data_IF_743445095586
#
_entry.id   IF_743445095586
#
_cell.length_a   1.000
_cell.length_b   1.000
_cell.length_c   1.000
_cell.angle_alpha   90.00
_cell.angle_beta   90.00
_cell.angle_gamma   90.00
#
_symmetry.space_group_name_H-M   'P 1'
#
loop_
_entity.id
_entity.type
_entity.pdbx_description
1 polymer ?
#
# COMPACT_ATOMS: atom_id res chain seq x y z
N UNK A 1 54.72 16.60 1.56
CA UNK A 1 56.43 15.84 2.31
C UNK A 1 54.93 14.63 3.69
N UNK A 2 55.72 13.72 2.81
CA UNK A 2 56.82 12.77 3.99
C UNK A 2 55.88 12.04 4.93
N UNK A 3 55.65 10.56 4.59
CA UNK A 3 55.94 8.95 4.11
C UNK A 3 55.48 8.37 5.52
N UNK A 4 55.41 7.11 5.27
CA UNK A 4 55.46 5.99 5.83
C UNK A 4 55.11 5.70 6.82
N UNK A 5 54.57 4.15 6.91
CA UNK A 5 54.83 3.04 7.24
C UNK A 5 54.16 1.99 7.15
N UNK A 6 54.24 0.62 6.93
CA UNK A 6 53.34 -0.67 6.88
C UNK A 6 54.47 -1.86 7.96
N UNK A 7 52.66 -2.36 8.16
CA UNK A 7 53.35 -3.72 8.70
C UNK A 7 52.84 -4.02 9.87
N UNK A 8 53.45 -5.37 10.57
CA UNK A 8 52.56 -6.70 9.60
C UNK A 8 51.44 -7.73 10.45
N UNK A 9 50.87 -8.18 9.26
CA UNK A 9 50.26 -9.50 10.44
C UNK A 9 51.26 -10.70 11.22
N UNK A 10 50.68 -11.44 11.55
CA UNK A 10 50.93 -12.85 12.13
C UNK A 10 49.73 -14.06 11.90
N UNK A 11 50.15 -14.99 11.19
CA UNK A 11 49.73 -16.25 11.20
C UNK A 11 49.65 -17.26 11.79
N UNK A 12 48.38 -17.98 11.51
CA UNK A 12 48.56 -19.46 12.02
C UNK A 12 48.47 -20.17 13.29
N UNK A 13 47.55 -21.35 13.44
CA UNK A 13 47.33 -22.04 14.61
C UNK A 13 46.21 -22.78 14.49
N UNK A 14 46.73 -24.52 13.54
CA UNK A 14 45.84 -25.28 13.25
C UNK A 14 45.25 -25.73 14.16
N UNK A 15 43.87 -26.89 13.58
CA UNK A 15 43.11 -28.22 14.66
C UNK A 15 44.10 -29.45 14.92
N UNK A 16 43.22 -29.91 16.05
CA UNK A 16 43.61 -31.70 15.73
C UNK A 16 41.40 -31.86 15.98
N UNK A 17 41.43 -32.91 15.26
CA UNK A 17 40.87 -33.95 15.05
C UNK A 17 40.52 -35.33 16.21
N UNK A 18 39.06 -35.87 15.94
CA UNK A 18 39.29 -37.54 16.48
C UNK A 18 39.00 -37.53 17.92
N UNK A 19 37.48 -38.74 18.55
CA UNK A 19 37.38 -39.36 18.03
C UNK A 19 35.93 -40.01 18.35
N UNK A 20 35.27 -40.66 17.47
CA UNK A 20 34.20 -41.78 17.27
C UNK A 20 33.87 -42.76 19.06
N UNK A 21 33.01 -43.00 18.71
CA UNK A 21 31.99 -44.17 19.80
C UNK A 21 30.87 -44.44 19.54
N UNK A 22 30.62 -45.71 19.34
CA UNK A 22 29.03 -46.39 18.83
C UNK A 22 28.56 -47.10 19.87
N UNK A 23 27.57 -47.19 20.31
CA UNK A 23 26.83 -48.47 20.68
C UNK A 23 25.26 -48.17 20.79
N UNK A 24 24.31 -48.82 20.42
CA UNK A 24 23.38 -49.63 20.88
C UNK A 24 22.00 -49.20 21.32
N UNK A 25 20.90 -49.39 20.73
CA UNK A 25 19.55 -50.08 20.39
C UNK A 25 18.44 -49.92 22.05
N UNK A 26 17.72 -49.31 21.67
CA UNK A 26 16.83 -50.67 22.38
C UNK A 26 15.29 -49.77 21.43
N UNK A 27 14.61 -50.91 21.24
CA UNK A 27 13.18 -50.49 20.43
C UNK A 27 12.00 -50.93 21.35
N UNK A 28 10.94 -49.43 21.74
CA UNK A 28 9.64 -49.69 21.69
C UNK A 28 8.67 -48.70 20.92
N UNK A 29 7.72 -49.64 19.47
CA UNK A 29 6.59 -49.38 19.31
C UNK A 29 5.83 -48.82 20.17
N UNK A 30 5.17 -47.69 19.84
CA UNK A 30 4.41 -46.83 20.06
C UNK A 30 3.32 -46.25 18.82
N UNK A 31 2.23 -47.19 18.49
CA UNK A 31 1.33 -46.65 17.21
C UNK A 31 0.75 -45.12 17.71
N UNK A 32 1.24 -44.18 16.91
CA UNK A 32 0.37 -43.03 17.49
C UNK A 32 -0.43 -42.37 15.56
N UNK A 33 -1.44 -42.46 15.48
CA UNK A 33 -1.79 -42.14 14.48
C UNK A 33 -1.65 -40.53 13.98
N UNK A 34 -0.99 -40.18 13.62
CA UNK A 34 -1.25 -38.94 12.73
C UNK A 34 -2.08 -38.75 11.70
N UNK A 35 -3.46 -37.96 12.21
CA UNK A 35 -4.40 -37.56 11.15
C UNK A 35 -3.66 -36.55 10.39
N UNK A 36 -2.92 -37.27 9.20
CA UNK A 36 -2.60 -36.07 7.89
C UNK A 36 -3.85 -35.03 7.67
N UNK A 37 -3.43 -33.60 8.36
CA UNK A 37 -4.65 -32.67 8.02
C UNK A 37 -4.09 -32.34 6.43
N UNK A 38 -5.36 -32.70 5.42
CA UNK A 38 -5.23 -32.52 4.11
C UNK A 38 -4.91 -30.98 3.94
N UNK A 39 -3.90 -30.51 3.61
CA UNK A 39 -3.37 -29.26 3.26
C UNK A 39 -4.47 -29.19 2.13
N UNK A 40 -5.35 -27.73 2.21
CA UNK A 40 -6.56 -27.49 1.14
C UNK A 40 -5.44 -26.55 0.43
N UNK A 41 -5.20 -27.05 -0.92
CA UNK A 41 -4.97 -26.79 -1.99
C UNK A 41 -5.84 -25.29 -2.14
N UNK A 42 -5.84 -24.20 -2.07
CA UNK A 42 -6.12 -22.86 -2.47
C UNK A 42 -5.97 -23.30 -4.05
N UNK A 43 -7.55 -23.47 -4.39
CA UNK A 43 -7.72 -23.00 -6.35
C UNK A 43 -6.84 -21.88 -6.42
N UNK A 44 -5.81 -22.93 -7.46
CA UNK A 44 -4.95 -21.89 -8.58
C UNK A 44 -6.05 -20.54 -9.04
N UNK A 45 -5.63 -19.26 -8.18
CA UNK A 45 -6.17 -18.28 -8.99
C UNK A 45 -6.07 -17.88 -10.29
N UNK A 46 -6.91 -18.07 -11.22
CA UNK A 46 -6.43 -17.60 -13.18
C UNK A 46 -5.81 -16.14 -13.00
N UNK A 47 -5.02 -15.95 -14.32
CA UNK A 47 -4.28 -15.31 -14.02
C UNK A 47 -5.01 -13.95 -14.10
N UNK A 48 -5.06 -12.86 -13.51
CA UNK A 48 -6.06 -12.14 -13.94
C UNK A 48 -5.64 -10.92 -14.83
N UNK A 49 -6.40 -10.77 -15.45
CA UNK A 49 -6.36 -9.43 -17.34
C UNK A 49 -7.15 -8.57 -16.60
N UNK A 50 -6.73 -7.23 -16.26
CA UNK A 50 -7.46 -6.58 -16.60
C UNK A 50 -7.73 -5.79 -17.84
N UNK A 51 -9.41 -6.18 -17.70
CA UNK A 51 -10.55 -5.29 -19.00
C UNK A 51 -11.50 -4.29 -18.58
N UNK A 52 -11.67 -3.92 -19.54
CA UNK A 52 -12.87 -2.38 -18.90
C UNK A 52 -13.58 -2.72 -17.96
N UNK A 53 -14.20 -4.27 -17.85
CA UNK A 53 -15.39 -4.34 -16.98
C UNK A 53 -14.67 -4.32 -15.19
N UNK A 54 -13.31 -4.63 -15.50
CA UNK A 54 -12.67 -5.24 -13.78
C UNK A 54 -12.27 -3.47 -12.90
N UNK A 55 -12.18 -2.63 -14.19
CA UNK A 55 -11.61 -1.21 -13.43
C UNK A 55 -12.64 -1.07 -12.55
N UNK A 56 -13.95 -0.89 -12.86
CA UNK A 56 -15.12 -0.17 -11.35
C UNK A 56 -14.86 -1.06 -10.06
N UNK A 57 -14.43 -2.81 -9.79
CA UNK A 57 -14.59 -2.94 -9.14
C UNK A 57 -13.06 -2.99 -8.30
N UNK A 58 -12.09 -3.25 -9.53
CA UNK A 58 -10.58 -2.67 -8.89
C UNK A 58 -10.49 -1.37 -8.07
N UNK A 59 -10.98 0.08 -8.67
CA UNK A 59 -11.00 0.96 -7.92
C UNK A 59 -11.97 0.75 -6.58
N UNK A 60 -12.95 0.12 -6.52
CA UNK A 60 -13.91 0.48 -5.22
C UNK A 60 -12.66 -0.69 -4.08
N UNK A 61 -12.26 -1.42 -4.62
CA UNK A 61 -11.15 -1.96 -3.87
C UNK A 61 -10.14 -1.37 -3.15
N UNK A 62 -9.44 -0.60 -4.36
CA UNK A 62 -8.34 0.48 -4.17
C UNK A 62 -9.06 1.54 -3.25
N UNK A 63 -10.00 2.23 -3.29
CA UNK A 63 -10.54 3.25 -2.01
C UNK A 63 -10.72 2.45 -1.02
N UNK A 64 -11.03 1.01 -0.91
CA UNK A 64 -11.04 0.65 0.50
C UNK A 64 -9.39 0.39 1.29
N UNK A 65 -8.48 0.10 0.66
CA UNK A 65 -7.18 -0.02 0.45
C UNK A 65 -6.63 1.14 0.95
N UNK A 66 -6.92 2.15 0.41
CA UNK A 66 -6.76 3.43 0.57
C UNK A 66 -6.73 4.16 1.53
N UNK A 67 -7.44 3.84 2.74
CA UNK A 67 -7.71 3.57 4.35
C UNK A 67 -8.11 5.46 4.18
N UNK A 68 -9.04 5.88 3.39
CA UNK A 68 -8.71 7.32 3.61
C UNK A 68 -8.75 8.27 2.44
N UNK A 69 -7.16 7.93 2.20
CA UNK A 69 -6.43 8.23 1.25
C UNK A 69 -5.99 7.93 -0.04
N UNK A 70 -5.07 8.43 -1.11
CA UNK A 70 -5.22 7.26 -2.24
C UNK A 70 -5.58 8.21 -3.37
N UNK A 71 -6.68 9.33 -3.07
CA UNK A 71 -7.63 10.43 -4.36
C UNK A 71 -8.33 9.67 -4.59
N UNK A 72 -9.51 10.27 -5.44
CA UNK A 72 -10.45 9.69 -5.75
C UNK A 72 -10.75 8.99 -6.91
N UNK A 73 -11.27 7.43 -6.66
CA UNK A 73 -11.27 6.52 -7.19
C UNK A 73 -11.55 6.39 -8.34
N UNK A 74 -12.38 7.60 -8.62
CA UNK A 74 -13.46 7.71 -9.98
C UNK A 74 -13.19 7.93 -11.13
N UNK A 75 -11.99 9.03 -11.17
CA UNK A 75 -11.13 9.58 -11.41
C UNK A 75 -9.92 8.62 -12.46
N UNK A 76 -9.64 7.87 -11.47
CA UNK A 76 -8.27 6.58 -11.78
C UNK A 76 -9.29 5.77 -12.80
N UNK A 77 -9.99 5.49 -11.92
CA UNK A 77 -11.05 4.46 -12.97
C UNK A 77 -11.16 4.51 -14.65
N UNK A 78 -11.56 5.72 -14.61
CA UNK A 78 -12.54 6.39 -15.84
C UNK A 78 -10.86 6.67 -17.04
N UNK A 79 -9.75 7.03 -16.25
CA UNK A 79 -8.51 6.88 -17.00
C UNK A 79 -7.97 5.68 -17.19
N UNK A 80 -8.00 4.52 -16.39
CA UNK A 80 -7.83 3.50 -16.69
C UNK A 80 -8.47 2.43 -17.84
N UNK A 81 -10.05 2.91 -17.71
CA UNK A 81 -11.00 2.64 -18.64
C UNK A 81 -10.62 2.83 -20.02
N UNK A 82 -10.39 3.96 -20.47
CA UNK A 82 -10.01 4.42 -21.59
C UNK A 82 -8.84 4.48 -21.86
N UNK A 83 -7.79 3.81 -21.41
CA UNK A 83 -6.57 3.38 -21.86
C UNK A 83 -6.38 2.28 -22.43
N UNK A 84 -7.60 1.20 -21.24
CA UNK A 84 -7.54 -0.02 -21.89
C UNK A 84 -8.32 -0.64 -22.90
N UNK A 85 -9.43 0.56 -23.12
CA UNK A 85 -10.17 0.64 -24.49
C UNK A 85 -9.19 1.12 -25.87
N UNK A 86 -8.46 1.65 -25.58
CA UNK A 86 -7.43 2.28 -26.46
C UNK A 86 -6.35 1.55 -27.04
N UNK A 87 -5.88 1.06 -25.89
CA UNK A 87 -4.29 -0.01 -26.21
C UNK A 87 -4.81 -0.98 -25.82
N UNK A 88 -6.27 -1.94 -24.98
CA UNK A 88 -6.05 -3.00 -25.11
C UNK A 88 -6.32 -4.08 -23.78
N UNK A 89 -6.06 -4.95 -23.38
CA UNK A 89 -6.48 -5.06 -22.16
C UNK A 89 -4.79 -5.39 -21.15
N UNK A 90 -4.78 -5.25 -20.18
CA UNK A 90 -3.44 -5.47 -19.19
C UNK A 90 -3.35 -6.67 -18.80
N UNK A 91 -2.25 -7.57 -19.02
CA UNK A 91 -2.02 -8.63 -18.61
C UNK A 91 -1.73 -8.36 -16.92
N UNK A 92 -1.87 -9.21 -16.07
CA UNK A 92 -1.43 -9.02 -14.66
C UNK A 92 -0.58 -10.01 -14.13
N UNK A 93 0.96 -10.38 -13.69
CA UNK A 93 1.49 -11.06 -13.50
C UNK A 93 1.78 -11.10 -11.74
N UNK A 94 1.44 -12.42 -11.35
CA UNK A 94 2.08 -12.95 -9.90
C UNK A 94 3.85 -11.83 -9.79
N UNK A 95 3.69 -11.52 -8.15
CA UNK A 95 4.60 -11.50 -7.77
C UNK A 95 6.19 -12.50 -8.12
N UNK A 96 5.48 -13.80 -7.73
CA UNK A 96 6.37 -15.12 -7.43
C UNK A 96 6.89 -15.22 -8.98
N UNK A 97 5.96 -14.78 -10.18
CA UNK A 97 6.40 -14.99 -11.29
C UNK A 97 6.76 -14.71 -12.21
N UNK A 98 7.38 -12.99 -11.36
CA UNK A 98 8.67 -12.69 -11.73
C UNK A 98 9.74 -13.47 -12.51
N UNK A 99 10.43 -12.79 -13.48
CA UNK A 99 12.16 -13.38 -13.56
C UNK A 99 12.94 -12.30 -12.66
N UNK A 100 13.69 -12.94 -11.54
CA UNK A 100 15.14 -12.33 -10.96
C UNK A 100 15.60 -11.22 -11.21
N UNK A 101 15.98 -10.77 -12.36
CA UNK A 101 16.24 -9.92 -13.19
C UNK A 101 15.12 -9.13 -13.91
N UNK A 102 13.86 -9.24 -13.92
CA UNK A 102 12.81 -8.29 -14.68
C UNK A 102 13.20 -6.81 -14.03
N UNK A 103 13.63 -5.83 -15.43
CA UNK A 103 13.19 -4.59 -14.67
C UNK A 103 11.48 -3.93 -14.28
N UNK A 104 11.48 -4.06 -13.20
CA UNK A 104 10.50 -3.00 -12.56
C UNK A 104 10.18 -1.75 -12.06
N UNK A 105 9.49 -1.33 -12.79
CA UNK A 105 9.17 0.68 -12.50
C UNK A 105 7.71 1.02 -12.09
N UNK A 106 7.75 1.85 -11.04
CA UNK A 106 6.48 1.37 -9.93
C UNK A 106 6.07 3.37 -10.83
N UNK A 107 4.46 2.93 -10.85
CA UNK A 107 3.56 4.36 -11.53
C UNK A 107 2.99 4.72 -9.89
N UNK A 108 2.83 5.77 -9.89
CA UNK A 108 2.00 6.70 -9.20
C UNK A 108 1.49 8.47 -9.61
N UNK A 109 0.67 8.81 -8.89
CA UNK A 109 0.72 9.99 -8.89
C UNK A 109 1.06 10.54 -7.40
N UNK A 110 1.53 12.03 -7.73
CA UNK A 110 2.40 12.53 -6.35
C UNK A 110 1.40 13.25 -6.53
N UNK A 111 0.86 14.23 -5.21
CA UNK A 111 0.45 15.84 -4.95
C UNK A 111 -0.75 15.50 -4.55
N UNK A 112 -1.56 16.84 -4.58
CA UNK A 112 -3.06 16.66 -3.49
C UNK A 112 -3.70 16.39 -4.01
N UNK A 113 -4.79 15.59 -4.15
CA UNK A 113 -5.39 14.57 -4.38
C UNK A 113 -6.83 15.41 -5.34
N UNK A 114 -7.44 16.74 -4.24
CA UNK A 114 -8.28 17.33 -4.28
C UNK A 114 -8.35 18.29 -6.27
N UNK A 115 -6.75 18.59 -6.44
CA UNK A 115 -6.36 18.64 -7.84
C UNK A 115 -6.45 18.03 -8.97
N UNK A 116 -7.01 17.03 -9.02
CA UNK A 116 -7.36 16.26 -9.84
C UNK A 116 -8.62 16.42 -10.63
N UNK A 117 -9.57 16.93 -9.57
CA UNK A 117 -11.07 17.32 -9.80
C UNK A 117 -11.10 18.13 -10.95
N UNK A 118 -10.23 19.37 -10.54
CA UNK A 118 -10.00 20.33 -11.34
C UNK A 118 -8.84 20.74 -12.41
N UNK A 119 -7.87 19.63 -12.44
CA UNK A 119 -6.68 19.66 -13.07
C UNK A 119 -6.94 18.32 -13.71
N UNK A 120 -7.43 17.79 -14.70
CA UNK A 120 -7.72 16.41 -15.85
C UNK A 120 -5.94 15.99 -15.80
N UNK A 121 -5.50 14.45 -15.57
CA UNK A 121 -4.81 14.27 -16.16
C UNK A 121 -4.63 14.00 -17.90
N UNK A 122 -4.12 14.32 -19.03
CA UNK A 122 -3.77 13.97 -20.34
C UNK A 122 -3.69 12.77 -20.69
N UNK A 123 -3.27 11.79 -19.64
CA UNK A 123 -3.27 10.19 -20.02
C UNK A 123 -1.38 10.27 -20.36
N UNK A 124 -0.91 10.77 -20.95
CA UNK A 124 0.53 10.56 -21.66
C UNK A 124 1.62 10.47 -20.61
N UNK A 125 1.25 11.28 -19.32
CA UNK A 125 2.50 11.62 -18.73
C UNK A 125 2.60 10.31 -17.84
N UNK A 126 2.12 9.49 -18.08
CA UNK A 126 1.84 8.00 -17.23
C UNK A 126 2.83 7.01 -17.63
N UNK A 127 2.84 7.05 -19.03
CA UNK A 127 3.92 6.28 -19.49
C UNK A 127 5.02 7.29 -20.11
N UNK A 128 5.05 8.51 -20.01
CA UNK A 128 6.21 9.66 -19.84
C UNK A 128 7.43 9.58 -18.75
N UNK A 129 6.23 9.39 -17.65
CA UNK A 129 7.13 9.39 -16.28
C UNK A 129 8.35 7.71 -16.45
N UNK A 130 7.71 6.71 -16.68
CA UNK A 130 8.13 5.57 -17.09
C UNK A 130 9.56 5.55 -17.82
N UNK A 131 9.05 6.40 -19.34
CA UNK A 131 10.27 5.93 -19.98
C UNK A 131 11.42 7.46 -19.93
N UNK A 132 10.57 8.21 -19.15
CA UNK A 132 12.05 9.21 -18.55
C UNK A 132 12.86 8.73 -18.03
N UNK A 133 12.55 7.49 -17.30
CA UNK A 133 13.90 7.15 -16.02
C UNK A 133 14.01 5.83 -16.57
N UNK A 134 13.75 5.06 -17.47
CA UNK A 134 14.02 4.17 -18.11
C UNK A 134 15.31 4.36 -18.71
N UNK A 135 14.88 5.53 -19.86
CA UNK A 135 16.09 6.55 -20.71
C UNK A 135 17.10 6.72 -19.70
N UNK A 136 17.27 7.42 -18.66
CA UNK A 136 17.73 7.81 -17.13
C UNK A 136 18.72 6.81 -17.14
N UNK A 137 18.40 5.82 -17.18
CA UNK A 137 18.95 4.44 -16.10
C UNK A 137 19.52 4.02 -17.24
N UNK A 138 19.33 3.73 -18.31
CA UNK A 138 19.99 3.07 -19.30
C UNK A 138 19.30 1.51 -19.65
N UNK A 139 18.01 1.13 -19.23
CA UNK A 139 17.23 0.08 -19.28
C UNK A 139 16.04 0.20 -19.80
N UNK A 140 15.58 -1.04 -20.21
CA UNK A 140 14.28 -1.72 -20.67
C UNK A 140 13.46 -2.33 -19.71
N UNK A 141 12.18 -1.50 -19.43
CA UNK A 141 11.27 -1.50 -18.09
C UNK A 141 10.64 -3.01 -18.95
N UNK A 142 10.63 -3.78 -18.18
CA UNK A 142 10.04 -4.98 -18.61
C UNK A 142 8.55 -5.20 -17.79
N UNK A 143 8.26 -4.20 -16.69
CA UNK A 143 7.19 -4.75 -15.74
C UNK A 143 6.60 -3.50 -15.22
N UNK A 144 5.18 -2.98 -15.34
CA UNK A 144 4.97 -1.48 -13.95
C UNK A 144 4.61 -2.59 -13.24
N UNK A 145 4.46 -1.63 -12.38
CA UNK A 145 3.80 -2.11 -10.42
C UNK A 145 3.39 -0.59 -9.68
N UNK A 146 2.31 -1.48 -9.07
CA UNK A 146 1.74 -0.69 -8.14
C UNK A 146 2.45 0.08 -6.90
N UNK A 147 2.74 1.05 -6.57
CA UNK A 147 3.26 1.71 -5.68
C UNK A 147 2.48 1.45 -4.04
N UNK A 148 1.46 1.49 -3.95
CA UNK A 148 0.49 1.97 -3.10
C UNK A 148 -1.10 1.17 -3.96
N UNK A 149 -1.68 0.63 -2.93
CA UNK A 149 -2.96 0.05 -3.23
C UNK A 149 -3.77 1.01 -2.39
N UNK A 150 -4.54 2.03 -3.27
CA UNK A 150 -5.27 3.52 -2.85
C UNK A 150 -5.71 3.88 -3.63
N UNK A 151 -7.09 4.38 -3.99
CA UNK A 151 -7.66 5.15 -4.77
C UNK A 151 -6.68 5.20 -6.41
N UNK A 152 -6.51 6.34 -6.91
CA UNK A 152 -5.63 6.74 -8.37
C UNK A 152 -4.41 5.94 -8.40
N UNK A 153 -3.44 5.83 -6.92
CA UNK A 153 -2.08 5.05 -7.22
C UNK A 153 -2.63 3.49 -7.72
N UNK A 154 -4.34 2.90 -7.43
CA UNK A 154 -3.59 1.31 -7.97
C UNK A 154 -4.53 1.29 -9.10
N UNK A 155 -4.83 2.59 -10.05
CA UNK A 155 -4.95 2.50 -11.37
C UNK A 155 -4.11 3.41 -12.03
N UNK A 156 -3.13 4.02 -11.62
CA UNK A 156 -2.47 4.88 -12.82
C UNK A 156 -1.51 3.62 -13.34
N UNK A 157 -1.03 3.01 -12.48
CA UNK A 157 0.17 1.86 -13.36
C UNK A 157 -0.66 0.93 -14.53
N UNK A 158 -1.65 0.63 -14.20
CA UNK A 158 -2.36 0.30 -15.40
C UNK A 158 -2.36 1.39 -17.08
N UNK A 159 -2.53 2.44 -16.50
CA UNK A 159 -2.84 3.24 -17.55
C UNK A 159 -1.53 3.20 -18.46
N UNK A 160 -0.09 3.58 -17.45
CA UNK A 160 0.67 3.39 -18.01
C UNK A 160 1.57 1.78 -18.90
N UNK A 161 0.80 0.79 -18.00
CA UNK A 161 0.85 -0.75 -18.76
C UNK A 161 0.23 -0.82 -19.93
N UNK A 162 -0.71 0.00 -20.09
CA UNK A 162 -1.73 -0.23 -21.21
C UNK A 162 -0.75 0.60 -22.47
N UNK A 163 -0.47 1.83 -22.42
CA UNK A 163 0.00 2.56 -23.43
C UNK A 163 1.30 1.59 -23.70
N UNK A 164 2.24 1.07 -22.84
CA UNK A 164 3.62 0.67 -22.94
C UNK A 164 3.82 -0.83 -23.36
N UNK A 165 2.35 -1.58 -23.12
CA UNK A 165 2.36 -2.67 -23.71
C UNK A 165 3.01 -3.99 -22.40
N UNK A 166 3.24 -3.05 -20.83
CA UNK A 166 4.01 -4.14 -20.37
C UNK A 166 3.68 -4.20 -19.46
N UNK A 167 3.11 -5.49 -18.76
CA UNK A 167 2.46 -6.27 -17.80
C UNK A 167 2.71 -5.36 -16.80
N UNK A 168 1.50 -6.00 -15.68
CA UNK A 168 1.68 -5.17 -14.55
C UNK A 168 1.83 -6.28 -13.29
N UNK A 169 2.49 -5.84 -12.21
CA UNK A 169 2.53 -6.48 -11.32
C UNK A 169 1.28 -6.38 -10.09
N UNK A 170 0.89 -8.19 -9.73
CA UNK A 170 0.39 -8.16 -8.98
C UNK A 170 0.46 -8.28 -7.72
N UNK A 171 1.01 -7.00 -7.17
CA UNK A 171 1.32 -6.11 -5.59
C UNK A 171 1.67 -4.96 -6.01
N UNK A 172 1.88 -4.32 -4.68
CA UNK A 172 2.45 -3.38 -4.14
C UNK A 172 3.43 -3.05 -2.97
N UNK A 173 4.02 -1.78 -2.77
CA UNK A 173 4.81 -1.43 -1.58
C UNK A 173 4.09 -1.56 -0.86
N UNK A 174 3.12 -1.55 -0.10
CA UNK A 174 2.23 -0.93 1.55
C UNK A 174 1.41 -1.61 1.84
N UNK A 175 0.44 -2.22 0.66
CA UNK A 175 -0.63 -2.80 1.13
C UNK A 175 -1.89 -2.32 1.63
N UNK A 176 -1.57 -0.87 1.72
CA UNK A 176 -2.60 0.37 2.00
C UNK A 176 -1.98 1.31 1.47
N UNK A 177 -2.67 2.64 1.42
CA UNK A 177 -2.14 4.30 1.57
C UNK A 177 -1.34 4.73 2.35
N UNK A 178 -0.15 5.11 2.09
CA UNK A 178 0.20 6.19 3.37
C UNK A 178 1.18 7.25 2.30
N UNK A 179 1.10 8.29 3.23
CA UNK A 179 1.17 9.79 2.49
C UNK A 179 2.66 10.16 2.15
N UNK A 180 3.66 9.54 2.51
CA UNK A 180 4.86 9.93 2.06
C UNK A 180 5.80 8.72 1.42
N UNK A 181 6.23 9.15 -0.14
CA UNK A 181 6.86 8.20 -0.89
C UNK A 181 8.20 6.98 0.14
N UNK A 182 8.46 7.49 0.87
CA UNK A 182 9.29 6.22 1.83
C UNK A 182 8.86 5.23 2.06
N UNK A 183 7.47 5.70 2.81
CA UNK A 183 6.52 4.94 3.69
C UNK A 183 6.61 3.32 2.62
N UNK A 184 7.21 2.69 2.27
CA UNK A 184 6.96 1.54 1.61
C UNK A 184 7.89 0.46 2.29
N UNK A 185 7.50 -0.77 1.99
CA UNK A 185 8.59 -1.62 2.19
C UNK A 185 9.68 -2.21 1.86
N UNK A 186 9.73 -1.50 0.25
CA UNK A 186 11.76 -1.65 -0.27
C UNK A 186 12.19 -0.69 0.71
N UNK A 187 11.65 0.15 1.10
CA UNK A 187 12.78 0.97 2.24
C UNK A 187 12.90 0.51 3.38
N UNK A 188 12.12 -0.84 3.94
CA UNK A 188 12.61 -1.62 4.61
C UNK A 188 13.61 -2.42 4.38
N UNK A 189 13.74 -2.61 2.94
CA UNK A 189 14.42 -3.70 1.96
C UNK A 189 15.79 -2.92 1.69
N UNK A 190 16.09 -1.62 2.04
CA UNK A 190 16.62 -0.46 1.61
C UNK A 190 17.52 -0.29 -0.09
N UNK A 191 15.95 -0.26 -0.33
CA UNK A 191 15.59 -0.33 -1.39
C UNK A 191 15.58 1.48 -1.94
N UNK A 192 15.84 2.10 -2.73
CA UNK A 192 16.42 3.81 -3.05
C UNK A 192 15.22 3.94 -3.72
N UNK A 193 14.36 5.27 -3.53
CA UNK A 193 13.26 5.37 -4.63
C UNK A 193 13.89 6.08 -5.61
N UNK A 194 14.93 6.54 -5.86
CA UNK A 194 15.93 7.41 -6.59
C UNK A 194 16.57 6.19 -7.16
N UNK A 195 17.09 7.04 -8.82
CA UNK A 195 16.53 7.70 -9.40
C UNK A 195 14.93 7.85 -9.61
N UNK A 196 14.33 9.23 -9.70
CA UNK A 196 12.97 9.19 -9.66
C UNK A 196 12.49 10.19 -10.67
N UNK A 197 11.68 10.23 -11.69
CA UNK A 197 11.48 10.62 -12.35
C UNK A 197 9.90 11.09 -12.38
N UNK A 198 9.62 12.50 -12.41
CA UNK A 198 8.53 12.93 -12.50
C UNK A 198 7.77 13.77 -14.08
N UNK A 199 6.55 13.39 -14.65
CA UNK A 199 5.73 14.29 -15.61
C UNK A 199 4.60 14.54 -15.02
N UNK A 200 4.49 16.04 -15.81
CA UNK A 200 2.84 16.84 -15.27
C UNK A 200 2.39 16.70 -17.03
N UNK A 201 0.84 16.86 -17.19
CA UNK A 201 0.29 16.96 -18.02
C UNK A 201 0.88 17.92 -18.96
N UNK A 202 1.57 18.47 -19.28
CA UNK A 202 2.14 20.18 -20.30
C UNK A 202 3.04 19.34 -20.89
N UNK A 203 3.31 18.45 -19.97
CA UNK A 203 5.20 17.72 -20.99
C UNK A 203 6.49 17.69 -20.67
N UNK A 204 6.07 19.00 -19.04
CA UNK A 204 7.10 18.47 -18.38
C UNK A 204 7.83 17.59 -17.47
N UNK A 205 9.59 17.37 -17.51
CA UNK A 205 9.60 15.95 -16.88
C UNK A 205 10.98 16.59 -16.09
N UNK A 206 10.79 16.42 -15.06
CA UNK A 206 12.20 15.92 -14.36
C UNK A 206 12.36 14.90 -13.79
N UNK A 207 13.58 14.87 -13.56
CA UNK A 207 14.51 13.66 -12.98
C UNK A 207 15.30 13.75 -11.25
N UNK A 208 15.23 13.14 -10.43
CA UNK A 208 15.94 13.52 -9.02
C UNK A 208 17.05 12.24 -8.81
N UNK A 209 17.64 12.52 -8.35
CA UNK A 209 18.93 11.56 -7.82
C UNK A 209 19.34 12.36 -6.02
N UNK A 210 18.71 12.05 -5.33
CA UNK A 210 19.31 11.78 -3.75
C UNK A 210 19.96 11.31 -2.72
N UNK A 211 20.31 11.79 -1.49
CA UNK A 211 21.05 10.88 -0.90
C UNK A 211 19.98 9.99 -0.07
N UNK A 212 18.69 10.30 0.03
CA UNK A 212 17.76 9.44 0.85
C UNK A 212 16.27 9.47 0.28
N UNK A 213 15.66 8.54 0.98
CA UNK A 213 14.15 8.52 0.27
C UNK A 213 13.43 9.23 0.48
N UNK A 214 13.64 10.03 2.24
CA UNK A 214 13.14 11.27 2.26
C UNK A 214 13.43 12.47 1.86
N UNK A 215 14.72 12.82 1.41
CA UNK A 215 14.72 13.49 0.41
C UNK A 215 14.31 13.75 -1.16
N UNK A 216 14.15 12.41 -1.21
CA UNK A 216 13.08 11.91 -2.62
C UNK A 216 11.82 12.64 -2.62
N UNK A 217 11.57 12.48 -1.71
CA UNK A 217 9.55 13.09 -1.09
C UNK A 217 9.79 14.11 -1.27
N UNK A 218 10.47 14.95 -0.76
CA UNK A 218 10.58 16.57 -0.52
C UNK A 218 11.05 17.15 -1.80
N UNK A 219 12.21 16.81 -2.45
CA UNK A 219 12.05 17.18 -3.53
C UNK A 219 10.87 17.32 -5.08
N UNK A 220 10.69 15.64 -4.41
CA UNK A 220 9.27 15.91 -5.81
C UNK A 220 8.40 16.36 -5.53
N UNK A 221 8.15 16.62 -3.71
CA UNK A 221 6.67 17.41 -3.72
C UNK A 221 7.02 19.00 -3.90
N UNK A 222 7.87 19.21 -3.68
CA UNK A 222 8.67 20.40 -4.52
C UNK A 222 8.35 20.77 -5.74
N UNK A 223 8.95 20.33 -6.71
CA UNK A 223 8.39 20.37 -8.36
C UNK A 223 7.43 19.81 -8.61
N UNK A 224 6.52 19.10 -7.65
CA UNK A 224 5.09 19.08 -7.70
C UNK A 224 4.38 20.27 -8.18
N UNK A 225 4.76 20.74 -6.64
CA UNK A 225 3.74 22.38 -6.98
C UNK A 225 4.10 23.08 -8.11
N UNK A 226 4.87 22.86 -8.12
CA UNK A 226 4.98 23.57 -9.72
C UNK A 226 5.09 23.76 -10.89
N UNK A 227 4.93 21.92 -11.19
CA UNK A 227 3.91 21.45 -12.10
C UNK A 227 2.49 21.35 -11.67
N UNK A 228 1.67 22.34 -10.81
CA UNK A 228 0.41 23.00 -10.61
C UNK A 228 -0.41 21.47 -9.69
N UNK A 229 0.37 21.04 -8.51
CA UNK A 229 0.04 20.36 -7.39
C UNK A 229 -0.51 19.13 -7.58
N UNK A 230 -0.16 18.07 -9.13
CA UNK A 230 -0.33 17.07 -9.47
C UNK A 230 0.75 16.53 -10.20
N UNK A 231 1.57 15.42 -10.21
CA UNK A 231 2.57 15.23 -11.25
C UNK A 231 2.36 13.31 -11.09
N UNK A 232 2.91 12.85 -12.38
CA UNK A 232 3.26 11.45 -12.17
C UNK A 232 4.52 11.16 -11.84
N UNK A 233 4.77 10.14 -10.96
CA UNK A 233 6.32 9.52 -10.93
C UNK A 233 6.40 8.15 -11.42
N UNK A 234 7.58 7.80 -11.89
CA UNK A 234 8.04 6.89 -11.85
C UNK A 234 8.98 6.63 -10.90
N UNK A 235 9.37 5.52 -9.79
CA UNK A 235 10.44 5.85 -9.14
C UNK A 235 10.71 4.36 -8.85
N UNK A 236 11.44 3.95 -7.69
CA UNK A 236 11.76 2.41 -6.95
C UNK A 236 11.98 1.64 -8.35
N UNK A 237 13.10 1.67 -8.84
CA UNK A 237 13.60 1.16 -9.89
C UNK A 237 14.05 -0.59 -9.42
N UNK A 238 13.55 -1.39 -9.15
CA UNK A 238 13.85 -2.69 -8.64
C UNK A 238 14.11 -3.91 -9.50
N UNK A 239 14.78 -4.79 -9.48
CA UNK A 239 14.49 -5.99 -9.55
C UNK A 239 13.58 -7.01 -9.78
N UNK A 240 13.19 -8.40 -10.20
CA UNK A 240 11.90 -8.83 -10.00
C UNK A 240 12.19 -9.43 -8.56
N UNK A 241 13.73 -9.60 -7.97
CA UNK A 241 13.96 -10.77 -7.18
C UNK A 241 13.68 -9.85 -5.69
N UNK A 242 13.89 -8.19 -5.97
CA UNK A 242 13.75 -6.93 -4.76
C UNK A 242 12.15 -6.94 -4.89
N UNK A 243 10.96 -7.16 -5.72
CA UNK A 243 9.90 -7.00 -5.74
C UNK A 243 9.73 -8.04 -4.92
N UNK A 244 9.72 -9.29 -5.27
CA UNK A 244 9.59 -10.81 -4.90
C UNK A 244 10.04 -10.63 -3.04
N UNK A 245 10.85 -9.96 -2.25
CA UNK A 245 11.52 -10.12 -1.03
C UNK A 245 10.67 -8.72 -0.56
N UNK A 246 10.48 -7.73 -1.58
CA UNK A 246 9.34 -6.63 -0.27
C UNK A 246 7.90 -6.31 -0.81
N UNK A 247 7.26 -6.51 -1.60
CA UNK A 247 5.83 -6.92 -2.13
C UNK A 247 4.97 -7.37 -1.27
N UNK A 248 3.65 -6.17 -0.87
CA UNK A 248 2.80 -7.36 -0.85
C UNK A 248 1.84 -7.78 -1.98
N UNK A 249 1.87 -8.99 -1.94
CA UNK A 249 1.82 -9.76 -2.95
C UNK A 249 -0.24 -10.14 -2.97
N UNK A 250 -0.73 -10.13 -4.50
CA UNK A 250 -2.19 -10.03 -4.51
C UNK A 250 -3.06 -8.78 -3.90
N UNK A 251 -2.16 -7.92 -4.19
CA UNK A 251 -3.20 -6.60 -3.41
C UNK A 251 -3.85 -5.95 -5.08
N UNK A 252 -3.60 -6.00 -6.04
CA UNK A 252 -4.63 -5.54 -7.24
C UNK A 252 -5.70 -6.88 -7.15
N UNK A 253 -5.20 -8.21 -7.35
CA UNK A 253 -6.28 -9.37 -7.25
C UNK A 253 -7.36 -8.83 -5.61
N UNK A 254 -6.89 -8.58 -4.62
CA UNK A 254 -7.65 -7.83 -3.69
C UNK A 254 -8.66 -7.14 -3.50
N UNK A 255 -7.62 -6.20 -4.78
CA UNK A 255 -8.38 -4.69 -4.91
C UNK A 255 -10.04 -5.00 -5.43
N UNK A 256 -9.91 -5.81 -6.32
CA UNK A 256 -10.98 -6.79 -7.74
C UNK A 256 -12.07 -7.11 -6.53
N UNK A 257 -11.50 -8.06 -5.68
CA UNK A 257 -12.17 -9.11 -4.60
C UNK A 257 -13.05 -8.41 -3.71
N UNK A 258 -12.48 -7.19 -3.24
CA UNK A 258 -13.22 -6.24 -2.42
C UNK A 258 -14.31 -5.66 -3.14
N UNK A 259 -14.01 -4.86 -4.59
CA UNK A 259 -15.49 -4.51 -5.31
C UNK A 259 -16.49 -5.23 -5.33
N UNK A 260 -16.02 -6.98 -6.07
CA UNK A 260 -16.91 -7.66 -6.02
C UNK A 260 -17.67 -8.13 -5.14
N UNK A 261 -17.38 -8.34 -4.02
CA UNK A 261 -18.03 -9.13 -2.51
C UNK A 261 -18.64 -7.59 -2.35
N UNK A 262 -18.17 -6.52 -2.37
CA UNK A 262 -19.19 -5.01 -2.18
C UNK A 262 -20.45 -5.72 -2.74
N UNK A 263 -20.75 -5.42 -4.60
CA UNK A 263 -21.63 -5.41 -5.31
C UNK A 263 -22.48 -6.52 -5.06
N UNK A 264 -21.59 -7.91 -4.48
CA UNK A 264 -22.58 -9.31 -4.53
C UNK A 264 -23.24 -8.97 -3.67
N UNK A 265 -22.93 -8.14 -2.11
CA UNK A 265 -23.59 -8.16 -0.93
C UNK A 265 -24.61 -7.66 -1.50
N UNK A 266 -24.86 -6.65 -1.96
CA UNK A 266 -25.28 -5.69 -2.21
C UNK A 266 -26.57 -6.16 -3.20
N UNK A 267 -26.48 -6.80 -4.45
CA UNK A 267 -27.28 -7.44 -5.22
C UNK A 267 -28.58 -8.03 -4.52
N UNK A 268 -27.76 -9.06 -3.22
CA UNK A 268 -27.68 -10.67 -2.28
C UNK A 268 -28.99 -9.74 -0.84
N UNK A 269 -29.03 -8.33 -1.34
CA UNK A 269 -29.23 -7.67 0.31
C UNK A 269 -29.03 -7.89 1.39
N UNK A 270 -27.70 -8.43 1.44
CA UNK A 270 -26.85 -9.05 2.29
C UNK A 270 -26.05 -7.13 2.88
N UNK A 271 -24.98 -7.48 4.19
CA UNK A 271 -24.52 -6.33 4.90
C UNK A 271 -22.97 -6.08 3.95
N UNK A 272 -23.34 -4.99 3.43
CA UNK A 272 -22.02 -4.84 1.98
C UNK A 272 -20.60 -4.06 3.12
N UNK A 273 -20.68 -3.55 4.04
CA UNK A 273 -20.12 -3.71 5.11
C UNK A 273 -19.08 -4.72 6.11
N UNK A 274 -20.35 -5.82 6.34
CA UNK A 274 -19.82 -7.28 6.95
C UNK A 274 -18.88 -7.48 5.44
N UNK A 275 -19.47 -7.93 4.08
CA UNK A 275 -18.35 -8.53 3.70
C UNK A 275 -17.14 -7.78 3.20
N UNK A 276 -17.28 -6.51 3.32
CA UNK A 276 -16.23 -5.84 3.29
C UNK A 276 -15.12 -6.68 3.94
N UNK A 277 -15.47 -5.99 5.51
CA UNK A 277 -14.72 -6.53 6.70
C UNK A 277 -14.51 -8.04 6.92
N UNK A 278 -14.83 -9.21 6.43
CA UNK A 278 -14.71 -10.56 5.89
C UNK A 278 -13.66 -10.49 4.98
N UNK A 279 -13.78 -9.98 3.99
CA UNK A 279 -13.07 -10.20 2.69
C UNK A 279 -11.69 -9.25 3.13
N UNK A 280 -10.97 -8.37 4.03
CA UNK A 280 -10.11 -7.98 4.26
C UNK A 280 -9.50 -9.09 5.96
N UNK A 281 -10.35 -9.75 6.27
CA UNK A 281 -9.93 -10.19 7.72
C UNK A 281 -9.76 -8.95 9.05
N UNK A 282 -11.20 -8.52 8.65
CA UNK A 282 -10.86 -7.27 9.79
C UNK A 282 -12.51 -7.59 10.43
N UNK A 283 -12.71 -6.53 11.11
CA UNK A 283 -13.82 -5.96 11.73
C UNK A 283 -14.62 -4.61 12.22
N UNK A 284 -15.72 -4.37 11.90
CA UNK A 284 -16.20 -3.40 12.16
C UNK A 284 -15.90 -3.11 13.75
N UNK A 285 -15.44 -2.06 14.19
CA UNK A 285 -15.00 -1.27 15.14
C UNK A 285 -15.79 -0.38 15.57
N UNK A 286 -16.66 0.62 14.91
CA UNK A 286 -18.17 1.45 15.62
C UNK A 286 -18.99 1.68 14.21
N UNK A 287 -20.19 1.75 14.32
CA UNK A 287 -21.20 2.80 13.59
C UNK A 287 -22.35 4.07 14.06
N UNK A 288 -21.93 4.77 13.11
CA UNK A 288 -22.31 6.09 13.61
C UNK A 288 -22.86 6.89 12.84
N UNK A 289 -22.67 8.28 13.17
CA UNK A 289 -23.52 9.42 12.19
C UNK A 289 -22.16 10.23 12.45
N UNK A 290 -21.22 10.79 11.67
CA UNK A 290 -20.48 11.97 11.78
C UNK A 290 -21.36 13.05 12.35
N UNK A 291 -20.42 13.82 13.31
CA UNK A 291 -21.41 15.18 14.20
C UNK A 291 -20.22 16.23 13.37
N UNK A 292 -18.69 15.96 13.17
CA UNK A 292 -17.62 17.21 13.11
C UNK A 292 -17.26 16.56 12.34
N UNK A 293 -16.06 17.46 11.16
CA UNK A 293 -14.60 17.45 10.87
C UNK A 293 -14.78 18.65 10.76
N UNK A 294 -13.13 18.51 11.12
CA UNK A 294 -12.05 19.04 11.09
C UNK A 294 -10.90 18.68 10.29
N UNK A 295 -10.66 19.90 8.92
CA UNK A 295 -9.53 19.59 8.13
C UNK A 295 -8.73 21.20 7.41
N UNK A 296 -7.55 20.87 7.64
CA UNK A 296 -6.44 21.76 7.36
C UNK A 296 -5.48 21.26 6.68
N UNK A 297 -5.37 21.82 5.29
CA UNK A 297 -3.86 21.77 4.88
C UNK A 297 -2.65 22.03 5.12
N UNK A 298 -1.92 21.05 5.57
CA UNK A 298 -0.55 21.62 6.11
C UNK A 298 0.86 21.01 5.28
N UNK A 299 1.44 21.95 4.64
CA UNK A 299 2.65 21.00 3.94
C UNK A 299 2.18 20.57 3.04
N UNK A 300 1.64 20.18 2.14
CA UNK A 300 0.66 19.58 0.98
C UNK A 300 -0.33 18.36 1.63
N UNK A 301 0.12 17.79 3.01
CA UNK A 301 -1.71 17.07 3.61
C UNK A 301 -2.50 17.53 4.06
N UNK A 302 -3.66 16.76 3.67
CA UNK A 302 -4.92 16.69 4.59
C UNK A 302 -5.08 16.60 5.99
N UNK A 303 -4.80 17.26 7.08
CA UNK A 303 -4.43 17.17 8.43
C UNK A 303 -5.73 17.00 9.17
N UNK A 304 -6.72 16.03 9.88
CA UNK A 304 -7.60 16.56 10.97
C UNK A 304 -8.35 15.62 11.60
N UNK A 305 -9.19 15.89 11.98
CA UNK A 305 -10.00 15.13 12.85
C UNK A 305 -11.58 14.39 12.49
N UNK A 306 -12.33 13.60 12.42
CA UNK A 306 -13.48 13.26 12.16
C UNK A 306 -14.51 12.80 13.95
N UNK A 307 -15.05 13.72 14.11
CA UNK A 307 -15.86 12.92 15.35
C UNK A 307 -17.45 12.04 14.90
N UNK A 308 -17.38 10.69 15.24
CA UNK A 308 -18.83 10.06 14.72
C UNK A 308 -19.20 9.97 15.81
N UNK A 309 -21.10 10.33 16.28
CA UNK A 309 -21.61 10.42 17.35
C UNK A 309 -22.11 8.64 16.93
N UNK A 310 -21.67 8.00 18.12
CA UNK A 310 -22.62 5.93 18.06
C UNK A 310 -24.10 5.90 17.66
N UNK A 311 -24.57 4.97 17.18
CA UNK A 311 -25.66 4.50 16.81
C UNK A 311 -25.90 3.15 16.50
N UNK A 312 -27.16 2.22 16.37
CA UNK A 312 -27.42 1.22 17.34
C UNK A 312 -26.80 0.66 18.96
N UNK A 313 -25.36 -0.29 18.20
CA UNK A 313 -25.31 -0.49 20.08
C UNK A 313 -23.73 0.10 19.85
N UNK A 314 -23.71 1.25 19.25
CA UNK A 314 -22.67 2.19 19.59
C UNK A 314 -23.30 3.73 20.71
N UNK A 315 -24.80 3.17 20.51
CA UNK A 315 -25.93 4.60 20.92
C UNK A 315 -24.83 5.13 22.14
N UNK A 316 -24.38 5.94 22.70
CA UNK A 316 -24.16 6.83 23.94
C UNK A 316 -22.92 6.66 23.49
N UNK A 317 -22.06 6.21 22.59
CA UNK A 317 -20.37 6.43 22.62
C UNK A 317 -19.94 7.50 21.37
N UNK A 318 -18.98 7.84 21.10
CA UNK A 318 -18.08 8.44 20.53
C UNK A 318 -17.31 7.65 19.86
N UNK A 319 -16.75 8.36 18.58
CA UNK A 319 -15.66 7.28 17.66
C UNK A 319 -14.58 8.73 17.40
N UNK A 320 -13.04 9.43 17.34
CA UNK A 320 -12.96 9.99 16.74
C UNK A 320 -11.74 9.48 16.18
N UNK A 321 -11.76 9.80 14.69
CA UNK A 321 -10.72 9.42 13.57
C UNK A 321 -9.82 11.02 13.40
N UNK A 322 -8.71 9.87 13.32
CA UNK A 322 -7.34 10.90 13.42
C UNK A 322 -6.64 10.71 11.74
N UNK A 323 -6.22 11.58 10.97
CA UNK A 323 -5.60 11.82 9.39
C UNK A 323 -4.82 12.35 9.01
N UNK A 324 -4.15 12.08 8.08
CA UNK A 324 -3.27 12.87 7.38
C UNK A 324 -3.38 11.90 5.92
N UNK A 325 -4.14 12.46 5.50
CA UNK A 325 -4.76 12.30 3.91
C UNK A 325 -5.33 10.81 4.61
N UNK A 326 -4.41 9.56 4.78
CA UNK A 326 -4.95 8.85 5.70
C UNK A 326 -5.19 8.47 7.02
N UNK A 327 -6.77 7.63 7.38
CA UNK A 327 -6.79 7.56 9.05
C UNK A 327 -5.68 6.45 9.33
N UNK A 328 -5.05 7.66 10.20
CA UNK A 328 -3.97 6.85 11.00
C UNK A 328 -4.45 6.28 12.93
N UNK A 329 -5.10 7.15 13.10
CA UNK A 329 -5.95 6.50 14.58
C UNK A 329 -7.29 6.54 14.87
N UNK A 330 -7.79 5.69 15.61
CA UNK A 330 -9.54 5.68 15.70
C UNK A 330 -9.48 5.76 17.40
N UNK A 331 -10.32 6.35 18.14
CA UNK A 331 -10.19 6.22 19.58
C UNK A 331 -11.83 6.07 19.30
N UNK A 332 -12.47 5.22 20.23
CA UNK A 332 -13.44 4.42 20.90
C UNK A 332 -13.80 4.88 22.07
N UNK A 333 -14.57 5.75 22.38
CA UNK A 333 -15.03 6.04 23.93
C UNK A 333 -14.04 6.50 25.21
N UNK A 334 -12.89 7.28 24.04
CA UNK A 334 -11.71 8.08 25.07
C UNK A 334 -10.45 7.31 24.59
N UNK A 335 -10.86 6.15 24.38
CA UNK A 335 -9.57 4.71 24.28
C UNK A 335 -8.98 4.27 23.00
N UNK A 336 -7.94 4.56 22.29
CA UNK A 336 -7.46 4.11 21.28
C UNK A 336 -7.81 2.82 20.82
N UNK A 337 -8.01 2.27 19.77
CA UNK A 337 -9.22 1.07 19.17
C UNK A 337 -7.90 0.69 18.14
N UNK A 338 -6.97 1.48 17.68
CA UNK A 338 -6.53 0.85 16.35
C UNK A 338 -5.98 2.38 15.41
N UNK A 339 -4.27 2.11 15.53
CA UNK A 339 -3.47 3.03 15.17
C UNK A 339 -3.07 2.49 13.33
N UNK A 340 -2.50 3.39 12.51
CA UNK A 340 -1.47 2.47 11.67
C UNK A 340 -0.23 1.77 11.96
N UNK A 341 0.16 0.82 11.80
CA UNK A 341 0.07 0.57 10.15
C UNK A 341 -1.15 -0.09 9.70
N UNK A 342 -2.11 -0.43 10.61
CA UNK A 342 -3.22 -1.21 10.65
C UNK A 342 -4.27 -0.41 9.75
N UNK A 343 -5.39 -1.26 8.84
CA UNK A 343 -6.20 -0.45 7.98
C UNK A 343 -7.30 0.37 8.72
N UNK A 344 -7.31 1.21 9.14
CA UNK A 344 -8.74 2.02 9.51
C UNK A 344 -9.55 2.43 8.11
N UNK A 345 -10.39 2.18 7.93
CA UNK A 345 -11.85 2.07 6.79
C UNK A 345 -12.84 2.64 6.88
N UNK A 346 -13.27 3.86 6.69
CA UNK A 346 -14.51 4.74 6.87
C UNK A 346 -15.71 4.27 5.84
N UNK A 347 -16.41 3.38 5.54
CA UNK A 347 -17.32 2.94 4.86
C UNK A 347 -19.19 4.24 4.85
N UNK A 348 -19.81 3.94 3.82
CA UNK A 348 -20.96 4.38 3.69
C UNK A 348 -22.00 2.68 4.93
N UNK A 349 -22.48 3.67 5.72
CA UNK A 349 -23.52 2.35 6.73
C UNK A 349 -24.52 1.19 5.51
N UNK A 350 -24.74 2.03 4.77
CA UNK A 350 -25.84 1.77 3.83
C UNK A 350 -25.63 0.59 2.74
N UNK A 351 -24.41 1.14 2.06
CA UNK A 351 -24.27 0.92 0.77
C UNK A 351 -23.01 0.67 0.69
N UNK A 352 -21.74 0.73 1.92
CA UNK A 352 -20.60 -0.10 2.05
C UNK A 352 -19.76 0.52 1.64
N UNK A 353 -19.83 1.85 0.31
CA UNK A 353 -18.90 2.69 -0.36
C UNK A 353 -17.74 3.13 0.46
N UNK A 354 -16.75 2.72 -0.05
CA UNK A 354 -15.75 4.19 0.75
C UNK A 354 -15.42 5.24 0.47
N UNK A 355 -15.28 5.59 2.24
CA UNK A 355 -15.24 7.12 1.96
C UNK A 355 -14.47 7.47 2.38
N UNK A 356 -13.47 8.15 1.44
CA UNK A 356 -12.42 9.28 1.57
C UNK A 356 -12.21 10.41 2.78
N UNK A 357 -11.25 10.94 3.34
CA UNK A 357 -10.75 11.86 4.49
C UNK A 357 -11.29 12.91 3.49
N UNK A 358 -11.23 13.16 2.37
CA UNK A 358 -12.22 14.50 1.51
C UNK A 358 -13.29 14.38 1.53
N UNK A 359 -14.15 12.98 1.92
CA UNK A 359 -15.28 12.59 1.23
C UNK A 359 -16.21 12.84 2.34
N UNK A 360 -15.23 13.00 3.71
CA UNK A 360 -16.18 13.08 4.98
C UNK A 360 -16.71 14.19 5.44
N UNK A 361 -18.15 13.93 5.58
CA UNK A 361 -18.86 15.02 5.94
C UNK A 361 -20.02 15.27 6.90
N UNK A 362 -19.96 15.90 7.66
CA UNK A 362 -21.45 16.21 8.89
C UNK A 362 -22.64 15.48 8.20
N UNK A 363 -23.12 14.59 9.02
CA UNK A 363 -23.97 14.15 8.61
C UNK A 363 -24.34 12.94 7.62
N UNK A 364 -23.21 12.12 7.37
CA UNK A 364 -22.79 11.33 6.68
C UNK A 364 -23.26 10.09 7.74
N UNK A 365 -23.90 8.53 7.85
CA UNK A 365 -23.82 7.50 8.50
C UNK A 365 -22.44 6.82 7.78
N UNK A 366 -21.66 6.31 9.05
CA UNK A 366 -20.67 5.46 8.75
C UNK A 366 -20.85 4.32 9.45
N UNK A 367 -19.96 2.79 9.37
CA UNK A 367 -18.91 2.43 9.97
C UNK A 367 -17.54 2.02 9.68
N UNK A 368 -17.05 1.92 10.58
CA UNK A 368 -15.68 1.97 10.69
C UNK A 368 -15.34 0.12 10.72
N UNK A 369 -14.67 -0.07 10.10
CA UNK A 369 -13.64 -1.66 9.77
C UNK A 369 -12.48 -0.68 10.38
N UNK A 370 -11.48 -2.21 10.92
CA UNK A 370 -10.40 -2.10 11.56
C UNK A 370 -9.89 -3.25 10.73
N UNK A 371 -8.42 -3.39 10.00
CA UNK A 371 -7.99 -4.60 9.31
C UNK A 371 -6.59 -4.58 9.65
N UNK A 372 -6.18 -6.12 9.20
CA UNK A 372 -4.92 -6.16 9.53
C UNK A 372 -3.99 -5.27 8.53
N UNK A 373 -2.86 -4.79 8.77
CA UNK A 373 -1.65 -4.45 7.51
C UNK A 373 -0.76 -5.64 7.63
N UNK A 374 0.27 -5.83 6.46
CA UNK A 374 1.54 -6.52 6.16
C UNK A 374 1.92 -6.66 7.48
N UNK A 375 2.13 -7.95 8.11
CA UNK A 375 3.12 -7.81 9.30
C UNK A 375 4.38 -7.14 9.46
N UNK A 376 5.04 -7.53 8.25
CA UNK A 376 6.63 -6.54 8.47
C UNK A 376 6.04 -5.02 8.80
N UNK A 377 5.12 -4.55 8.43
CA UNK A 377 4.83 -2.90 9.58
C UNK A 377 5.06 -2.97 10.52
N UNK A 378 4.80 -3.99 11.20
CA UNK A 378 4.92 -4.23 12.81
C UNK A 378 6.33 -4.40 13.25
N UNK A 379 7.15 -4.21 12.39
CA UNK A 379 8.62 -4.47 12.74
C UNK A 379 8.85 -3.39 13.50
N UNK A 380 9.83 -2.92 14.37
CA UNK A 380 10.21 -1.73 14.72
C UNK A 380 11.11 -1.07 13.61
N UNK A 381 11.55 -1.50 12.55
CA UNK A 381 12.00 -0.11 11.66
C UNK A 381 10.67 -0.05 10.96
N UNK A 382 9.34 -0.53 11.13
CA UNK A 382 8.18 -0.26 10.21
C UNK A 382 7.54 0.79 10.48
N UNK A 383 7.74 0.47 12.05
CA UNK A 383 6.73 1.48 13.35
C UNK A 383 7.46 2.41 13.43
N UNK A 384 8.49 2.76 13.08
CA UNK A 384 9.74 3.96 13.05
C UNK A 384 9.21 4.73 11.43
N UNK A 385 9.29 4.45 10.33
CA UNK A 385 8.60 4.74 9.63
C UNK A 385 7.03 5.10 9.17
N UNK A 386 6.11 3.98 9.69
CA UNK A 386 4.59 4.57 9.41
C UNK A 386 3.69 3.94 10.81
N UNK A 387 4.54 3.88 11.86
CA UNK A 387 3.88 4.27 12.93
C UNK A 387 3.16 5.19 13.49
N UNK A 388 2.35 5.57 14.92
CA UNK A 388 1.35 6.53 15.10
C UNK A 388 2.50 7.33 15.77
N UNK A 389 3.24 7.21 16.17
CA UNK A 389 4.52 8.02 16.73
C UNK A 389 5.59 8.94 15.68
N UNK A 390 4.92 8.07 14.46
CA UNK A 390 5.78 8.99 13.20
C UNK A 390 5.08 10.11 12.95
N UNK A 391 3.77 9.98 13.26
CA UNK A 391 2.56 11.15 12.67
C UNK A 391 2.41 12.35 13.84
N UNK A 392 3.61 12.15 15.32
CA UNK A 392 3.07 12.96 16.15
C UNK A 392 1.86 12.49 17.31
N UNK A 393 1.43 11.17 17.34
CA UNK A 393 0.86 10.54 18.32
C UNK A 393 1.36 9.82 19.34
N UNK A 394 1.44 10.42 20.92
CA UNK A 394 1.89 10.07 21.79
C UNK A 394 1.49 8.47 21.96
N UNK A 395 1.70 7.60 21.56
CA UNK A 395 0.63 6.47 21.82
C UNK A 395 1.36 5.53 21.14
N UNK A 396 1.39 3.63 21.89
CA UNK A 396 1.79 2.93 21.25
C UNK A 396 0.93 2.33 20.10
N UNK A 397 1.30 1.77 18.98
CA UNK A 397 1.19 1.00 17.37
C UNK A 397 -0.19 0.27 18.42
N UNK A 398 -1.30 0.14 18.01
CA UNK A 398 -2.16 -0.53 18.39
C UNK A 398 -3.06 -1.51 17.16
N UNK A 399 -2.72 -2.45 17.02
CA UNK A 399 -3.22 -3.33 16.16
C UNK A 399 -5.13 -3.52 16.00
N UNK A 400 -5.69 -3.64 14.96
CA UNK A 400 -6.85 -4.07 14.47
C UNK A 400 -7.57 -4.95 15.19
N UNK A 401 -6.53 -5.81 16.66
CA UNK A 401 -7.72 -6.85 17.20
C UNK A 401 -7.93 -5.85 18.42
N UNK A 402 -6.83 -4.81 18.62
CA UNK A 402 -6.95 -3.98 20.20
C UNK A 402 -5.66 -4.78 20.63
N UNK A 403 -4.64 -4.84 20.55
CA UNK A 403 -3.16 -5.55 20.97
C UNK A 403 -2.25 -4.96 20.63
N UNK A 404 -1.37 -4.55 21.33
CA UNK A 404 -0.12 -3.61 21.31
C UNK A 404 0.87 -4.53 20.69
N UNK A 405 1.33 -3.74 19.56
CA UNK A 405 2.47 -4.19 19.02
C UNK A 405 3.90 -4.38 19.82
N UNK A 406 4.37 -5.55 19.96
CA UNK A 406 5.81 -5.30 20.86
C UNK A 406 6.80 -4.50 20.59
N UNK A 407 7.09 -3.94 19.36
CA UNK A 407 8.14 -3.66 18.59
C UNK A 407 8.23 -2.09 19.44
N UNK A 408 7.53 -1.68 20.38
CA UNK A 408 7.56 -0.63 21.10
C UNK A 408 7.78 -0.21 22.51
N UNK A 409 9.25 -0.99 22.93
CA UNK A 409 9.33 -0.12 24.00
C UNK A 409 9.47 1.02 24.63
N UNK A 410 8.89 1.68 25.76
CA UNK A 410 8.89 2.78 26.03
C UNK A 410 10.01 3.87 26.21
#
# INVERSE_FOLDING_TARGET
VSTTAAGPAPTHGAAPAHTDDQAHTDASTHAGGTSARAATTAPTARPLTVVDGDCADLARGAAVLGTGGGGDPYIGRLLAEAAVREHGPVTVVQVEDLPDDAVVLNVAMIGAPTVMVEKLPSGAQFAEAVRSLAAHLGVTPTHVACIEVGGVNSTSPIVAAAELGLPLVDGDAMGRAFPEVQMVLPTLAAVSATPMALADEKGNTAVFSTVDNRWAERLARTATVEMGCSAITANYAMTGAQVKESYVRGSLSLCVRLGEALVAARAANADPVAAVAATLGGSVVFSGKVADVERKTVTGFARGTARVTGSGDDTGREAVLRFQNEHLLVEVAGSVRTTAPDLIVTLDAETGEPITTEGLRFGARVRIVTAPADPRWHSPAGLALAGPRYFGYDTPAVRHDGTVSEGEQP
#
